data_IF_800885622186
#
_entry.id   IF_800885622186
#
_cell.length_a   1.000
_cell.length_b   1.000
_cell.length_c   1.000
_cell.angle_alpha   90.00
_cell.angle_beta   90.00
_cell.angle_gamma   90.00
#
_symmetry.space_group_name_H-M   'P 1'
#
loop_
_entity.id
_entity.type
_entity.pdbx_description
1 polymer ?
#
# COMPACT_ATOMS: atom_id res chain seq x y z
N UNK A 1 15.26 7.03 -6.29
CA UNK A 1 15.26 8.21 -7.03
C UNK A 1 13.92 8.37 -7.45
N UNK A 2 13.48 9.99 -6.65
CA UNK A 2 12.28 10.11 -6.21
C UNK A 2 11.38 10.47 -7.75
N UNK A 3 12.12 10.12 -8.62
CA UNK A 3 11.65 10.64 -9.92
C UNK A 3 11.13 9.13 -10.58
N UNK A 4 11.34 8.25 -10.25
CA UNK A 4 10.95 7.17 -10.52
C UNK A 4 10.19 6.35 -9.78
N UNK A 5 9.60 6.94 -8.58
CA UNK A 5 8.07 6.85 -7.53
C UNK A 5 7.34 7.34 -7.88
N UNK A 6 7.18 8.35 -8.88
CA UNK A 6 5.82 9.56 -9.33
C UNK A 6 5.71 8.71 -10.72
N UNK A 7 6.59 8.12 -11.47
CA UNK A 7 6.08 7.65 -13.01
C UNK A 7 5.20 6.15 -12.45
N UNK A 8 5.72 5.56 -11.30
CA UNK A 8 5.70 3.94 -11.17
C UNK A 8 4.50 4.37 -10.14
N UNK A 9 3.97 5.11 -9.16
CA UNK A 9 2.92 5.68 -8.61
C UNK A 9 1.65 5.91 -9.86
N UNK A 10 1.77 6.87 -10.51
CA UNK A 10 1.08 6.89 -11.93
C UNK A 10 0.36 5.74 -12.52
N UNK A 11 1.57 5.10 -12.90
CA UNK A 11 1.34 3.20 -13.12
C UNK A 11 0.28 2.75 -12.70
N UNK A 12 0.57 2.40 -11.26
CA UNK A 12 -0.15 2.25 -10.95
C UNK A 12 -1.77 2.38 -10.32
N UNK A 13 -1.40 3.88 -10.09
CA UNK A 13 -3.14 4.65 -10.01
C UNK A 13 -4.12 4.75 -11.43
N UNK A 14 -3.15 4.44 -12.85
CA UNK A 14 -3.48 4.00 -13.72
C UNK A 14 -4.34 2.74 -13.90
N UNK A 15 -3.54 1.23 -13.78
CA UNK A 15 -3.52 0.11 -13.22
C UNK A 15 -5.02 -0.37 -12.84
N UNK A 16 -5.30 0.71 -11.37
CA UNK A 16 -6.27 0.18 -10.21
C UNK A 16 -7.65 0.84 -11.03
N UNK A 17 -7.90 1.66 -12.31
CA UNK A 17 -8.82 1.89 -12.78
C UNK A 17 -9.37 0.13 -13.68
N UNK A 18 -8.47 -0.41 -13.99
CA UNK A 18 -9.22 -1.55 -14.48
C UNK A 18 -9.88 -2.74 -13.71
N UNK A 19 -10.93 -2.97 -14.13
CA UNK A 19 -12.40 -3.86 -13.13
C UNK A 19 -11.57 -4.80 -12.52
N UNK A 20 -10.40 -5.47 -13.15
CA UNK A 20 -9.86 -6.93 -12.40
C UNK A 20 -8.24 -6.62 -11.65
N UNK A 21 -8.23 -5.57 -10.58
CA UNK A 21 -7.20 -4.98 -10.55
C UNK A 21 -6.69 -6.21 -9.22
N UNK A 22 -5.77 -6.58 -9.61
CA UNK A 22 -4.72 -7.42 -8.33
C UNK A 22 -4.83 -6.71 -7.14
N UNK A 23 -5.45 -7.57 -6.01
CA UNK A 23 -5.17 -6.87 -4.61
C UNK A 23 -3.61 -6.72 -4.37
N UNK A 24 -2.70 -7.01 -4.82
CA UNK A 24 -1.37 -6.59 -4.90
C UNK A 24 -0.96 -5.49 -5.46
N UNK A 25 -1.94 -4.96 -6.05
CA UNK A 25 -1.50 -3.93 -6.61
C UNK A 25 -1.96 -2.82 -5.85
N UNK A 26 -2.85 -2.77 -4.79
CA UNK A 26 -2.91 -1.84 -3.61
C UNK A 26 -1.89 -1.53 -2.78
N UNK A 27 -1.15 -2.99 -2.66
CA UNK A 27 0.27 -3.26 -1.84
C UNK A 27 1.04 -2.75 -2.23
N UNK A 28 1.28 -2.27 -3.24
CA UNK A 28 2.50 -1.51 -3.98
C UNK A 28 2.08 -0.40 -4.04
N UNK A 29 1.00 0.18 -4.23
CA UNK A 29 0.80 1.58 -4.35
C UNK A 29 0.83 1.99 -2.85
N UNK A 30 0.67 1.34 -1.88
CA UNK A 30 0.70 1.63 -0.33
C UNK A 30 2.05 1.83 0.03
N UNK A 31 2.91 1.26 -0.62
CA UNK A 31 4.28 1.30 -0.79
C UNK A 31 5.04 2.19 -0.98
N UNK A 32 4.69 2.80 -2.11
CA UNK A 32 5.35 4.29 -2.76
C UNK A 32 4.44 5.22 -1.66
N UNK A 33 3.85 5.57 -1.70
CA UNK A 33 3.32 6.36 -0.82
C UNK A 33 3.95 6.73 0.75
N UNK A 34 3.88 5.75 1.40
CA UNK A 34 5.01 5.75 2.60
C UNK A 34 6.33 5.86 2.35
N UNK A 35 7.06 5.78 0.92
CA UNK A 35 8.37 5.85 0.56
C UNK A 35 8.49 7.27 0.39
N UNK A 36 7.09 7.98 -0.49
CA UNK A 36 7.36 9.65 -0.60
C UNK A 36 6.92 10.36 0.44
N UNK A 37 6.43 9.54 1.98
CA UNK A 37 6.04 10.88 3.11
C UNK A 37 4.25 10.53 3.03
N UNK A 38 3.72 10.14 2.15
CA UNK A 38 2.16 10.07 2.36
C UNK A 38 2.00 9.21 3.20
N UNK A 39 2.82 8.91 4.17
CA UNK A 39 2.30 8.02 5.50
C UNK A 39 0.78 7.87 6.34
N UNK A 40 -0.15 8.41 6.14
CA UNK A 40 -1.06 8.33 6.39
C UNK A 40 -2.36 7.29 5.59
N UNK A 41 -1.95 7.71 4.21
CA UNK A 41 -2.97 7.17 2.95
C UNK A 41 -1.80 5.91 2.68
N UNK A 42 -0.74 5.71 2.71
CA UNK A 42 -0.04 4.68 2.18
C UNK A 42 -0.41 3.56 3.51
N UNK A 43 -0.47 3.71 4.96
CA UNK A 43 -1.10 2.69 5.90
C UNK A 43 -2.68 2.59 5.97
N UNK A 44 -3.35 3.40 5.56
CA UNK A 44 -4.50 2.88 5.08
C UNK A 44 -4.92 1.99 4.11
N UNK A 45 -4.10 1.87 2.80
CA UNK A 45 -3.90 0.97 1.83
C UNK A 45 -3.39 0.06 2.32
N UNK A 46 -2.26 -0.33 3.18
CA UNK A 46 -1.85 -1.27 3.94
C UNK A 46 -3.47 -2.18 4.62
N UNK A 47 -4.00 -1.24 5.40
CA UNK A 47 -4.77 -2.09 5.79
C UNK A 47 -5.98 -2.75 5.04
N UNK A 48 -6.48 -2.11 4.20
CA UNK A 48 -7.29 -2.51 3.43
C UNK A 48 -7.07 -3.74 2.41
N UNK A 49 -5.70 -3.51 2.18
CA UNK A 49 -4.52 -5.07 1.73
C UNK A 49 -4.53 -5.94 2.85
N UNK A 50 -4.97 -5.79 3.86
CA UNK A 50 -4.56 -6.60 4.69
C UNK A 50 -6.07 -7.36 5.30
N UNK A 51 -7.02 -6.75 5.39
CA UNK A 51 -8.45 -7.77 5.17
C UNK A 51 -8.66 -8.14 4.08
N UNK A 52 -8.23 -7.54 2.96
CA UNK A 52 -8.44 -8.87 1.68
C UNK A 52 -7.67 -10.23 1.84
N UNK A 53 -6.18 -10.09 1.90
CA UNK A 53 -5.60 -10.91 2.54
C UNK A 53 -5.40 -12.15 3.67
N UNK A 54 -6.07 -11.55 4.53
CA UNK A 54 -6.74 -12.16 5.71
C UNK A 54 -7.50 -12.86 5.72
N UNK A 55 -8.54 -13.39 4.51
CA UNK A 55 -9.10 -14.23 4.34
C UNK A 55 -8.41 -15.67 4.05
N UNK A 56 -7.18 -15.34 3.46
CA UNK A 56 -6.08 -16.96 2.55
C UNK A 56 -4.87 -16.60 3.69
N UNK A 57 -4.48 -16.00 4.15
CA UNK A 57 -3.16 -15.46 4.44
C UNK A 57 -3.32 -14.88 5.63
N UNK A 58 -4.03 -15.23 6.70
CA UNK A 58 -3.87 -14.26 8.12
C UNK A 58 -2.10 -13.77 8.67
N UNK A 59 -1.42 -14.42 8.72
CA UNK A 59 0.35 -13.99 8.97
C UNK A 59 0.39 -13.05 7.85
N UNK A 60 0.43 -12.99 6.86
CA UNK A 60 0.08 -11.99 5.74
C UNK A 60 -0.21 -10.33 6.03
N UNK A 61 -1.58 -11.01 6.75
CA UNK A 61 -2.63 -9.62 7.06
C UNK A 61 -1.92 -9.26 8.20
N UNK A 62 -1.54 -9.81 9.32
CA UNK A 62 -0.54 -9.01 10.44
C UNK A 62 0.64 -8.44 10.36
N UNK A 63 1.64 -9.01 9.45
CA UNK A 63 2.88 -8.47 8.95
C UNK A 63 2.29 -6.83 8.22
N UNK A 64 1.36 -6.91 7.44
CA UNK A 64 1.07 -5.76 6.72
C UNK A 64 0.57 -4.75 7.73
N UNK A 65 -0.91 -5.11 8.66
CA UNK A 65 -1.04 -4.39 10.13
C UNK A 65 0.47 -3.43 10.82
N UNK A 66 1.38 -4.62 10.90
CA UNK A 66 2.58 -3.70 11.66
C UNK A 66 2.98 -2.81 10.94
N UNK A 67 3.53 -3.31 9.10
CA UNK A 67 3.67 -1.76 8.80
C UNK A 67 2.76 -0.39 8.40
N UNK A 68 1.68 -0.70 8.59
CA UNK A 68 0.49 0.50 8.70
C UNK A 68 0.93 1.16 9.76
N UNK A 69 0.87 0.60 10.61
CA UNK A 69 1.39 1.41 12.60
C UNK A 69 2.91 1.56 12.02
N UNK A 70 3.78 1.23 11.64
CA UNK A 70 5.09 1.67 11.33
C UNK A 70 4.78 3.10 10.61
N UNK A 71 4.31 2.84 9.94
CA UNK A 71 4.03 4.35 8.60
C UNK A 71 3.50 5.58 9.14
N UNK A 72 2.46 5.04 10.41
CA UNK A 72 1.49 6.53 10.61
C UNK A 72 2.81 6.82 11.75
N UNK A 73 3.37 6.06 12.78
CA UNK A 73 4.12 6.09 13.30
C UNK A 73 5.43 7.31 13.11
N UNK A 74 5.56 7.78 11.81
CA UNK A 74 6.54 8.13 11.50
C UNK A 74 6.46 9.80 10.83
N UNK A 75 4.89 10.17 11.16
CA UNK A 75 4.33 11.40 11.64
C UNK A 75 4.16 11.79 12.85
N UNK A 76 4.90 11.25 14.25
CA UNK A 76 5.12 11.79 15.67
C UNK A 76 6.56 12.08 15.80
#
# INVERSE_FOLDING_TARGET
>A
RPERSDVALWALDLLLLLPAHPARLRYERAQLLVQRGAFTEGAAEMDAYADVVSAVEPTTADLVRGRARAARAMLN
#
